data_IF_854278257681
#
_entry.id   IF_854278257681
#
_cell.length_a   1.000
_cell.length_b   1.000
_cell.length_c   1.000
_cell.angle_alpha   90.00
_cell.angle_beta   90.00
_cell.angle_gamma   90.00
#
_symmetry.space_group_name_H-M   'P 1'
#
loop_
_entity.id
_entity.type
_entity.pdbx_description
1 polymer ?
#
# COMPACT_ATOMS: atom_id res chain seq x y z
N UNK A 1 -7.67 -30.64 29.60
CA UNK A 1 -8.71 -29.67 28.60
C UNK A 1 -7.44 -28.88 27.13
N UNK A 2 -7.38 -29.79 26.11
CA UNK A 2 -6.22 -28.98 25.02
C UNK A 2 -7.30 -28.02 24.61
N UNK A 3 -6.37 -26.92 24.61
CA UNK A 3 -6.98 -25.73 23.86
C UNK A 3 -6.99 -26.13 22.33
N UNK A 4 -7.97 -26.28 21.61
CA UNK A 4 -8.26 -25.94 20.14
C UNK A 4 -8.11 -24.59 19.55
N UNK A 5 -6.00 -23.87 19.51
CA UNK A 5 -5.84 -22.96 18.71
C UNK A 5 -6.71 -22.69 17.51
N UNK A 6 -7.83 -21.53 18.01
CA UNK A 6 -8.56 -21.03 16.80
C UNK A 6 -7.47 -21.10 15.53
N UNK A 7 -7.87 -21.71 14.20
CA UNK A 7 -7.20 -21.74 13.32
C UNK A 7 -6.62 -19.92 12.85
N UNK A 8 -5.69 -19.66 13.23
CA UNK A 8 -5.26 -18.25 12.72
C UNK A 8 -5.69 -17.81 11.48
N UNK A 9 -6.76 -16.87 11.20
CA UNK A 9 -7.24 -15.68 10.07
C UNK A 9 -6.39 -16.12 8.96
N UNK A 10 -6.71 -16.85 7.63
CA UNK A 10 -5.62 -16.55 6.73
C UNK A 10 -5.55 -15.61 6.30
N UNK A 11 -4.35 -14.89 6.55
CA UNK A 11 -3.75 -13.92 5.53
C UNK A 11 -4.22 -13.87 4.07
N UNK A 12 -5.36 -13.02 3.85
CA UNK A 12 -6.33 -13.29 2.80
C UNK A 12 -5.20 -12.45 1.36
N UNK A 13 -4.97 -12.87 0.50
CA UNK A 13 -4.24 -12.83 -0.79
C UNK A 13 -5.15 -11.42 -1.49
N UNK A 14 -4.25 -11.06 -2.32
CA UNK A 14 -4.78 -9.53 -2.31
C UNK A 14 -5.73 -9.91 -3.84
N UNK A 15 -7.07 -9.08 -3.97
CA UNK A 15 -8.29 -9.87 -4.61
C UNK A 15 -7.74 -9.07 -6.07
N UNK A 16 -7.92 -8.97 -6.84
CA UNK A 16 -7.55 -8.18 -7.82
C UNK A 16 -8.52 -7.17 -8.67
N UNK A 17 -9.56 -7.90 -8.09
CA UNK A 17 -11.08 -7.39 -8.51
C UNK A 17 -11.49 -6.58 -6.86
N UNK A 18 -11.33 -6.22 -6.74
CA UNK A 18 -10.95 -5.15 -5.55
C UNK A 18 -10.52 -3.83 -5.76
N UNK A 19 -9.36 -3.88 -6.80
CA UNK A 19 -8.10 -2.93 -6.93
C UNK A 19 -6.83 -3.62 -5.72
N UNK A 20 -6.76 -4.77 -5.41
CA UNK A 20 -6.12 -4.69 -4.08
C UNK A 20 -4.61 -5.26 -4.62
N UNK A 21 -3.25 -4.81 -4.06
CA UNK A 21 -1.90 -5.47 -4.82
C UNK A 21 -1.30 -5.44 -3.72
N UNK A 22 -0.58 -6.78 -3.91
CA UNK A 22 0.71 -7.20 -2.60
C UNK A 22 1.44 -6.60 -2.74
N UNK A 23 2.17 -6.01 -0.80
CA UNK A 23 3.89 -5.52 -0.84
C UNK A 23 3.86 -6.20 0.04
N UNK A 24 4.94 -7.10 -0.62
CA UNK A 24 6.27 -8.12 0.26
C UNK A 24 7.29 -7.33 0.71
N UNK A 25 7.39 -6.47 2.16
CA UNK A 25 8.23 -5.83 3.07
C UNK A 25 8.68 -6.79 4.06
N UNK A 26 10.12 -6.98 4.67
CA UNK A 26 10.22 -7.22 5.82
C UNK A 26 9.75 -9.06 6.24
N UNK A 27 9.88 -9.53 4.98
CA UNK A 27 9.40 -10.84 4.57
C UNK A 27 8.07 -11.36 5.27
N UNK A 28 7.13 -9.81 5.33
CA UNK A 28 6.04 -9.80 5.26
C UNK A 28 5.19 -10.05 4.07
N UNK A 29 3.70 -10.60 3.82
CA UNK A 29 3.36 -9.97 2.81
C UNK A 29 2.02 -8.83 3.19
N UNK A 30 1.54 -7.99 2.84
CA UNK A 30 0.71 -6.78 3.28
C UNK A 30 -0.15 -6.69 1.77
N UNK A 31 -1.31 -6.34 2.42
CA UNK A 31 -2.12 -5.93 1.06
C UNK A 31 -2.75 -4.40 1.05
N UNK A 32 -2.69 -4.11 -0.14
CA UNK A 32 -3.10 -2.66 -0.44
C UNK A 32 -4.66 -2.85 -1.17
N UNK A 33 -5.04 -1.50 -0.80
CA UNK A 33 -6.24 -1.21 -1.05
C UNK A 33 -6.32 0.27 -1.10
N UNK A 34 -6.87 0.74 -2.72
CA UNK A 34 -7.33 1.96 -2.23
C UNK A 34 -8.85 2.49 -2.10
N UNK A 35 -9.37 2.15 -1.52
CA UNK A 35 -10.32 2.34 -1.07
C UNK A 35 -10.63 3.97 -0.68
N UNK A 36 -11.95 4.38 -0.58
CA UNK A 36 -12.40 5.72 -1.08
C UNK A 36 -11.85 6.38 0.19
N UNK A 37 -11.75 6.13 1.27
CA UNK A 37 -11.69 6.54 2.85
C UNK A 37 -9.72 6.34 2.83
N UNK A 38 -9.41 5.46 2.10
CA UNK A 38 -7.85 5.54 2.31
C UNK A 38 -7.42 6.41 1.04
N UNK A 39 -7.74 6.69 -0.39
CA UNK A 39 -7.53 7.95 -1.12
C UNK A 39 -7.60 8.96 -0.44
N UNK A 40 -8.69 9.17 0.27
CA UNK A 40 -9.36 10.90 0.78
C UNK A 40 -8.20 11.02 1.99
N UNK A 41 -7.84 10.04 2.52
CA UNK A 41 -7.12 9.96 4.07
C UNK A 41 -5.37 10.52 3.17
N UNK A 42 -5.14 9.50 2.17
CA UNK A 42 -4.15 10.25 1.13
C UNK A 42 -3.61 11.38 0.34
N UNK A 43 -5.14 12.10 -0.06
CA UNK A 43 -5.40 13.36 -0.25
C UNK A 43 -4.76 13.84 1.05
N UNK A 44 -5.30 14.16 1.96
CA UNK A 44 -5.24 14.79 2.79
C UNK A 44 -3.62 15.17 3.54
N UNK A 45 -2.90 14.31 3.16
CA UNK A 45 -1.52 14.02 3.22
C UNK A 45 -0.49 14.47 2.12
N UNK A 46 -1.00 13.94 0.74
CA UNK A 46 0.13 14.13 -0.40
C UNK A 46 -0.26 15.06 -1.08
N UNK A 47 -1.51 16.12 -0.54
CA UNK A 47 -2.02 16.60 -1.83
C UNK A 47 -2.56 16.01 -2.96
N UNK A 48 -3.69 16.74 -3.82
CA UNK A 48 -4.43 16.00 -5.02
C UNK A 48 -3.91 14.84 -5.84
N UNK A 49 -5.09 13.89 -5.88
CA UNK A 49 -4.41 12.82 -6.44
C UNK A 49 -4.17 12.59 -7.78
N UNK A 50 -4.30 13.62 -8.55
CA UNK A 50 -4.32 13.55 -10.23
C UNK A 50 -2.78 14.01 -10.32
N UNK A 51 -2.32 15.67 -9.43
CA UNK A 51 -1.48 15.94 -9.13
C UNK A 51 0.08 14.98 -8.94
N UNK A 52 -0.45 13.42 -8.18
CA UNK A 52 0.43 12.88 -7.64
C UNK A 52 0.53 11.56 -8.26
N UNK A 53 -0.07 11.34 -9.59
CA UNK A 53 -0.13 10.80 -10.95
C UNK A 53 0.47 11.69 -11.47
N UNK A 54 0.38 12.29 -12.19
CA UNK A 54 1.06 13.79 -12.55
C UNK A 54 2.95 13.13 -12.41
N UNK A 55 2.66 13.64 -11.20
CA UNK A 55 4.44 13.28 -10.73
C UNK A 55 5.14 12.10 -10.92
N UNK A 56 4.14 11.03 -10.84
CA UNK A 56 4.60 9.64 -10.92
C UNK A 56 4.98 9.61 -12.36
N UNK A 57 4.07 10.13 -13.55
CA UNK A 57 4.19 9.82 -14.52
C UNK A 57 5.34 10.37 -15.14
N UNK A 58 5.59 11.37 -14.64
CA UNK A 58 6.77 12.29 -14.91
C UNK A 58 8.01 12.02 -14.30
N UNK A 59 8.21 10.61 -14.01
CA UNK A 59 9.46 10.56 -12.93
C UNK A 59 9.89 10.99 -11.93
N UNK A 60 8.79 12.14 -11.26
CA UNK A 60 9.22 13.06 -10.13
C UNK A 60 8.48 12.70 -8.82
N UNK A 61 7.66 11.48 -8.89
CA UNK A 61 7.30 11.13 -7.47
C UNK A 61 8.48 10.80 -6.96
N UNK A 62 8.41 11.44 -5.24
CA UNK A 62 9.14 10.80 -4.87
C UNK A 62 8.91 9.78 -3.47
N UNK A 63 9.80 9.36 -2.56
CA UNK A 63 10.28 8.11 -2.23
C UNK A 63 9.40 8.17 -0.88
N UNK A 64 8.95 9.51 -0.06
CA UNK A 64 8.00 9.89 0.42
C UNK A 64 6.71 9.58 0.29
N UNK A 65 6.37 10.10 -1.06
CA UNK A 65 4.74 10.39 -1.46
C UNK A 65 4.70 8.53 -1.75
N UNK A 66 5.22 7.59 -2.30
CA UNK A 66 5.01 6.64 -2.47
C UNK A 66 4.89 5.56 -0.90
N UNK A 67 5.79 6.10 -0.32
CA UNK A 67 5.74 5.59 1.09
C UNK A 67 4.17 5.86 1.76
N UNK A 68 3.78 7.12 1.39
CA UNK A 68 2.61 7.80 2.08
C UNK A 68 1.44 7.26 1.36
N UNK A 69 1.64 6.73 0.11
CA UNK A 69 0.50 6.37 -0.98
C UNK A 69 0.01 5.01 -0.21
N UNK A 70 1.10 4.02 -0.14
CA UNK A 70 1.23 2.48 0.41
C UNK A 70 0.77 2.33 1.74
N UNK A 71 0.83 3.29 2.64
CA UNK A 71 0.60 3.56 3.93
C UNK A 71 -1.14 3.57 4.13
N UNK A 72 -1.41 4.86 3.86
CA UNK A 72 -2.77 5.30 3.62
C UNK A 72 -3.79 4.02 2.91
N UNK A 73 -3.19 3.37 2.10
CA UNK A 73 -3.71 2.10 1.10
C UNK A 73 -3.65 0.85 1.92
N UNK A 74 -2.98 0.58 3.13
CA UNK A 74 -2.63 -0.55 3.79
C UNK A 74 -4.17 -1.15 3.96
N UNK A 75 -4.09 -2.28 4.06
CA UNK A 75 -6.36 -2.44 4.00
C UNK A 75 -5.61 -2.92 5.66
N UNK A 76 -4.74 -3.58 6.22
CA UNK A 76 -4.88 -4.00 7.86
C UNK A 76 -3.65 -3.12 8.12
N UNK A 77 -3.40 -2.70 9.52
CA UNK A 77 -2.19 -2.51 9.59
C UNK A 77 -2.05 -3.69 11.19
N UNK A 78 -0.76 -4.23 10.78
CA UNK A 78 -0.45 -5.24 12.15
C UNK A 78 0.02 -4.07 13.00
N UNK A 79 -0.93 -4.72 14.30
CA UNK A 79 -0.04 -3.56 15.79
C UNK A 79 1.07 -3.28 15.99
N UNK A 80 1.93 -4.20 15.68
CA UNK A 80 3.38 -3.67 15.65
C UNK A 80 4.23 -3.00 14.35
N UNK A 81 3.21 -3.00 13.62
CA UNK A 81 3.47 -1.88 12.30
C UNK A 81 3.56 -0.69 12.19
N UNK A 82 4.56 0.25 12.65
CA UNK A 82 4.90 1.64 12.68
C UNK A 82 4.74 2.17 11.48
N UNK A 83 5.07 3.28 11.57
CA UNK A 83 5.33 4.17 10.48
C UNK A 83 6.36 4.56 9.70
N UNK A 84 7.50 4.43 10.85
CA UNK A 84 8.99 4.50 10.22
C UNK A 84 9.36 3.46 9.60
N UNK A 85 8.62 2.02 11.02
CA UNK A 85 9.51 0.71 10.47
C UNK A 85 8.86 0.39 9.03
N UNK A 86 7.77 0.73 8.35
CA UNK A 86 7.24 0.75 7.01
C UNK A 86 7.92 1.42 5.95
N UNK A 87 8.38 2.56 6.17
CA UNK A 87 9.20 3.60 5.48
C UNK A 87 10.16 2.62 5.28
N UNK A 88 11.09 2.32 6.60
CA UNK A 88 12.30 2.08 6.31
C UNK A 88 12.38 0.52 5.21
N UNK A 89 11.35 -0.56 5.79
CA UNK A 89 11.21 -1.71 5.05
C UNK A 89 11.10 -1.62 3.37
N UNK A 90 9.49 -0.53 3.40
CA UNK A 90 9.79 -0.43 1.64
C UNK A 90 11.15 0.58 1.12
N UNK A 91 12.10 1.32 1.62
CA UNK A 91 13.10 1.52 1.25
C UNK A 91 14.16 1.04 0.89
N UNK A 92 14.13 -0.14 1.88
CA UNK A 92 15.41 -1.38 1.77
C UNK A 92 14.94 -2.21 0.44
N UNK A 93 13.53 -2.36 0.15
CA UNK A 93 13.30 -3.33 -1.19
C UNK A 93 13.34 -2.12 -2.55
N UNK A 94 14.03 -1.02 -2.18
CA UNK A 94 13.83 -0.13 -3.40
C UNK A 94 13.23 -0.06 -4.54
N UNK A 95 13.34 1.41 -4.95
CA UNK A 95 12.57 1.83 -5.94
C UNK A 95 11.85 0.77 -6.88
N UNK A 96 12.62 0.13 -7.85
CA UNK A 96 12.35 -0.82 -9.02
C UNK A 96 11.53 -2.01 -8.67
N UNK A 97 11.64 -2.35 -7.29
CA UNK A 97 10.90 -3.22 -6.44
C UNK A 97 9.20 -3.09 -6.40
N UNK A 98 9.30 -1.81 -6.13
CA UNK A 98 8.35 -1.02 -5.20
C UNK A 98 7.29 -0.51 -7.14
N UNK A 99 7.92 -0.58 -7.51
CA UNK A 99 7.42 0.31 -9.00
C UNK A 99 6.11 -0.43 -9.32
N UNK A 100 5.67 -2.03 -9.69
CA UNK A 100 5.00 -3.14 -10.06
C UNK A 100 3.27 -2.53 -9.00
N UNK A 101 3.73 -2.50 -7.93
CA UNK A 101 3.04 -2.17 -6.87
C UNK A 101 2.01 -0.56 -7.10
N UNK A 102 3.50 0.33 -6.97
CA UNK A 102 2.69 1.82 -7.39
C UNK A 102 2.06 1.61 -8.70
N UNK A 103 2.43 1.46 -9.62
CA UNK A 103 1.32 1.06 -11.07
C UNK A 103 0.32 0.77 -10.74
N UNK A 104 0.05 -0.41 -10.28
CA UNK A 104 -1.57 -1.06 -9.59
C UNK A 104 -2.32 0.24 -9.37
N UNK A 105 -1.74 0.65 -8.00
CA UNK A 105 -2.54 1.45 -7.42
C UNK A 105 -2.77 3.02 -8.27
N UNK A 106 -1.75 3.09 -8.33
CA UNK A 106 -2.25 4.29 -10.07
C UNK A 106 -2.67 4.05 -11.06
N UNK A 107 -3.00 2.73 -11.33
CA UNK A 107 -3.92 2.49 -12.63
C UNK A 107 -5.22 1.89 -11.76
N UNK A 108 -5.69 1.92 -10.63
CA UNK A 108 -7.02 1.68 -9.99
C UNK A 108 -6.89 3.18 -9.79
N UNK A 109 -6.60 4.18 -8.99
CA UNK A 109 -6.54 5.58 -8.86
C UNK A 109 -7.58 6.36 -10.19
N UNK A 110 -6.73 5.90 -11.51
CA UNK A 110 -7.39 6.40 -12.29
C UNK A 110 -8.51 5.87 -13.24
N UNK A 111 -9.11 4.77 -12.65
CA UNK A 111 -10.17 4.07 -13.00
C UNK A 111 -11.48 4.07 -12.05
N UNK A 112 -11.05 4.43 -11.13
CA UNK A 112 -12.08 4.65 -10.13
C UNK A 112 -12.74 2.99 -9.30
N UNK A 113 -11.50 2.56 -8.97
CA UNK A 113 -12.14 1.20 -8.62
C UNK A 113 -11.11 1.18 -7.54
#
# INVERSE_FOLDING_TARGET
MSGVLAPEPLKEAANPARGEAELRIAGEILVLRPSFAALVAAEGELGPLFALVERAAEGRLGLSEMVGLFWHCLRARPERLTRDGFAEAVTARGLAANTPVLKTLLGQILAGR
#
